data_IF_519662290077
#
_entry.id   IF_519662290077
#
_cell.length_a   1.000
_cell.length_b   1.000
_cell.length_c   1.000
_cell.angle_alpha   90.00
_cell.angle_beta   90.00
_cell.angle_gamma   90.00
#
_symmetry.space_group_name_H-M   'P 1'
#
loop_
_entity.id
_entity.type
_entity.pdbx_description
1 polymer ?
#
# COMPACT_ATOMS: atom_id res chain seq x y z
N UNK A 1 5.80 1.57 18.48
CA UNK A 1 5.02 1.16 17.51
C UNK A 1 4.91 2.48 16.72
N UNK A 2 4.94 1.88 15.43
CA UNK A 2 4.90 3.51 14.66
C UNK A 2 3.57 2.96 13.37
N UNK A 3 2.65 3.93 12.83
CA UNK A 3 1.55 3.66 12.16
C UNK A 3 1.86 3.87 10.83
N UNK A 4 1.21 2.98 10.19
CA UNK A 4 0.65 3.68 8.36
C UNK A 4 -0.63 3.34 8.57
N UNK A 5 -0.92 4.20 7.21
CA UNK A 5 -2.36 4.17 6.96
C UNK A 5 -2.81 3.51 5.43
N UNK A 6 -3.85 2.74 5.62
CA UNK A 6 -4.75 2.28 4.51
C UNK A 6 -6.13 3.02 4.29
N UNK A 7 -6.63 3.47 2.94
CA UNK A 7 -7.95 3.53 3.36
C UNK A 7 -8.27 2.55 2.10
N UNK A 8 -9.28 1.14 2.94
CA UNK A 8 -9.82 0.29 1.96
C UNK A 8 -11.34 0.35 2.34
N UNK A 9 -12.25 -0.55 1.33
CA UNK A 9 -13.19 -1.29 1.74
C UNK A 9 -13.77 -2.43 2.18
N UNK A 10 -14.78 -2.63 3.03
CA UNK A 10 -15.42 -4.11 2.80
C UNK A 10 -15.89 -4.84 1.77
N UNK A 11 -15.19 -6.06 1.58
CA UNK A 11 -15.99 -6.79 0.32
C UNK A 11 -16.25 -8.37 0.90
N UNK A 12 -17.12 -9.00 -0.03
CA UNK A 12 -17.61 -10.16 0.64
C UNK A 12 -16.42 -11.36 0.70
N UNK A 13 -15.59 -10.84 0.36
CA UNK A 13 -13.88 -12.21 0.37
C UNK A 13 -13.32 -11.31 1.28
N UNK A 14 -13.22 -9.97 1.88
CA UNK A 14 -12.35 -9.93 2.86
C UNK A 14 -12.53 -8.47 3.07
N UNK A 15 -12.27 -8.27 4.20
CA UNK A 15 -12.62 -6.76 5.41
C UNK A 15 -11.24 -5.97 4.81
N UNK A 16 -11.57 -4.41 5.54
CA UNK A 16 -10.96 -3.12 5.02
C UNK A 16 -9.70 -3.79 5.88
N UNK A 17 -9.40 -3.99 7.15
CA UNK A 17 -8.38 -4.24 7.96
C UNK A 17 -7.66 -5.77 8.05
N UNK A 18 -7.91 -6.75 6.71
CA UNK A 18 -7.23 -7.46 6.29
C UNK A 18 -5.99 -7.48 5.94
N UNK A 19 -4.79 -8.10 6.49
CA UNK A 19 -3.24 -8.04 5.91
C UNK A 19 -2.78 -9.22 5.20
N UNK A 20 -3.77 -9.92 4.68
CA UNK A 20 -3.24 -11.59 4.01
C UNK A 20 -2.87 -10.64 2.57
N UNK A 21 -3.38 -9.81 2.01
CA UNK A 21 -2.95 -9.09 0.66
C UNK A 21 -3.43 -9.99 -0.10
N UNK A 22 -4.78 -10.45 -0.33
CA UNK A 22 -5.29 -11.40 -1.23
C UNK A 22 -5.56 -10.43 -2.54
N UNK A 23 -6.54 -9.19 -2.18
CA UNK A 23 -6.62 -8.29 -2.86
C UNK A 23 -5.93 -8.15 -4.19
N UNK A 24 -4.65 -7.41 -3.27
CA UNK A 24 -3.32 -7.19 -4.19
C UNK A 24 -2.64 -8.48 -5.14
N UNK A 25 -2.80 -9.87 -4.32
CA UNK A 25 -2.30 -11.31 -5.07
C UNK A 25 -3.45 -11.42 -6.42
N UNK A 26 -4.16 -11.12 -6.32
CA UNK A 26 -5.19 -11.38 -7.31
C UNK A 26 -5.20 -10.19 -8.46
N UNK A 27 -5.01 -9.19 -8.20
CA UNK A 27 -4.89 -7.76 -9.52
C UNK A 27 -3.68 -7.78 -9.73
N UNK A 28 -2.42 -7.63 -8.80
CA UNK A 28 -1.37 -7.24 -8.43
C UNK A 28 -1.61 -5.50 -8.40
N UNK A 29 -0.18 -5.31 -8.39
CA UNK A 29 0.21 -3.60 -8.44
C UNK A 29 1.45 -3.26 -8.89
N UNK A 30 1.74 -1.71 -8.84
CA UNK A 30 2.64 -0.99 -8.83
C UNK A 30 4.24 -2.05 -8.42
N UNK A 31 3.97 -2.73 -7.09
CA UNK A 31 5.25 -3.32 -6.43
C UNK A 31 5.05 -5.17 -6.55
N UNK A 32 4.15 -5.51 -7.04
CA UNK A 32 3.59 -6.78 -7.17
C UNK A 32 2.87 -7.32 -7.87
N UNK A 33 3.89 -8.63 -8.73
CA UNK A 33 2.96 -8.87 -10.39
C UNK A 33 1.94 -10.25 -9.74
N UNK A 34 0.78 -10.84 -10.06
CA UNK A 34 -0.47 -11.23 -9.95
C UNK A 34 0.38 -12.93 -9.21
N UNK A 35 -0.27 -13.08 -8.23
CA UNK A 35 0.08 -14.50 -7.37
C UNK A 35 0.95 -13.95 -5.91
N UNK A 36 1.60 -12.50 -6.62
CA UNK A 36 2.62 -12.00 -4.49
C UNK A 36 1.54 -11.43 -4.05
N UNK A 37 1.08 -12.10 -2.87
CA UNK A 37 0.78 -11.18 -1.89
C UNK A 37 1.56 -10.38 -0.78
N UNK A 38 0.82 -9.00 -0.82
CA UNK A 38 1.45 -8.03 -0.37
C UNK A 38 0.09 -6.81 0.07
N UNK A 39 0.69 -6.16 1.10
CA UNK A 39 -0.45 -4.97 2.12
C UNK A 39 0.30 -3.67 1.74
N UNK A 40 -0.78 -2.93 0.70
CA UNK A 40 -0.47 -1.56 0.36
C UNK A 40 -0.91 -0.66 1.52
N UNK A 41 0.38 0.04 2.22
CA UNK A 41 0.07 1.31 2.78
C UNK A 41 0.65 2.58 2.68
N UNK A 42 -0.18 3.62 3.07
CA UNK A 42 0.75 4.85 3.22
C UNK A 42 1.61 5.44 4.40
N UNK A 43 2.40 5.54 4.19
CA UNK A 43 3.06 6.68 6.21
C UNK A 43 2.06 7.73 6.69
N UNK A 44 1.70 8.13 5.50
CA UNK A 44 0.96 9.46 5.80
C UNK A 44 -0.79 8.94 5.51
N UNK A 45 -1.79 9.71 6.47
CA UNK A 45 -3.15 9.59 5.83
C UNK A 45 -3.73 10.58 4.76
N UNK A 46 -2.70 11.74 4.60
CA UNK A 46 -3.24 12.75 3.36
C UNK A 46 -2.13 11.93 2.02
N UNK A 47 -1.26 10.56 2.12
CA UNK A 47 -0.91 9.85 0.58
C UNK A 47 -2.11 8.75 0.55
N UNK A 48 -2.61 7.88 1.37
CA UNK A 48 -3.69 6.99 1.66
C UNK A 48 -4.29 7.94 0.64
N UNK A 49 -5.19 8.61 1.35
CA UNK A 49 -6.07 9.77 0.81
C UNK A 49 -5.74 10.09 -1.03
N UNK A 50 -4.61 10.39 -1.49
CA UNK A 50 -4.45 11.06 -2.32
C UNK A 50 -3.88 9.67 -3.68
N UNK A 51 -3.47 8.59 -3.04
CA UNK A 51 -3.40 7.46 -3.67
C UNK A 51 -5.07 6.73 -4.45
N UNK A 52 -5.58 6.57 -2.95
CA UNK A 52 -6.62 5.98 -3.17
C UNK A 52 -7.93 6.72 -3.83
N UNK A 53 -7.66 8.12 -4.51
CA UNK A 53 -8.01 9.02 -4.84
C UNK A 53 -7.54 8.66 -6.51
N UNK A 54 -6.62 9.19 -6.93
CA UNK A 54 -6.63 8.37 -8.23
C UNK A 54 -6.63 7.05 -8.60
N UNK A 55 -6.97 6.03 -7.46
CA UNK A 55 -7.13 4.67 -8.24
C UNK A 55 -8.77 5.11 -8.28
N UNK A 56 -9.71 5.69 -7.57
CA UNK A 56 -11.09 5.83 -7.67
C UNK A 56 -11.14 6.81 -9.03
N UNK A 57 -10.13 7.92 -8.95
CA UNK A 57 -10.76 8.92 -10.68
C UNK A 57 -10.47 7.62 -11.82
N UNK A 58 -9.93 6.71 -12.02
CA UNK A 58 -10.16 5.87 -12.84
C UNK A 58 -11.39 4.51 -12.42
N UNK A 59 -12.55 4.75 -11.50
CA UNK A 59 -13.07 3.82 -11.08
C UNK A 59 -14.52 4.49 -10.53
N UNK A 60 -15.43 4.08 -10.67
CA UNK A 60 -16.85 4.41 -10.47
C UNK A 60 -16.97 4.68 -8.72
N UNK A 61 -16.91 5.31 -7.90
CA UNK A 61 -16.88 5.38 -6.40
C UNK A 61 -17.98 4.39 -5.98
N UNK A 62 -17.20 3.44 -4.83
CA UNK A 62 -17.87 2.75 -4.01
C UNK A 62 -17.96 3.97 -2.82
N UNK A 63 -19.10 4.24 -1.57
CA UNK A 63 -18.93 5.07 -0.83
C UNK A 63 -18.75 4.61 0.86
N UNK A 64 -18.61 3.31 0.61
CA UNK A 64 -18.19 2.85 2.26
C UNK A 64 -16.54 2.59 2.32
N UNK A 65 -15.86 3.42 2.31
CA UNK A 65 -14.34 3.34 2.83
C UNK A 65 -13.97 3.29 3.99
N UNK A 66 -12.83 2.93 4.76
CA UNK A 66 -12.16 3.15 6.28
C UNK A 66 -10.91 3.26 6.13
N UNK A 67 -11.00 4.60 7.22
CA UNK A 67 -9.19 4.72 7.33
C UNK A 67 -9.28 3.38 8.23
N UNK A 68 -7.67 2.67 7.89
CA UNK A 68 -7.36 1.51 8.87
C UNK A 68 -6.32 2.03 9.08
N UNK A 69 -5.86 1.75 10.64
CA UNK A 69 -4.48 2.36 11.33
C UNK A 69 -3.90 0.76 11.39
N UNK A 70 -2.45 0.70 10.74
CA UNK A 70 -1.74 -0.27 10.27
C UNK A 70 -0.53 0.01 11.82
N UNK A 71 -0.25 -1.22 12.63
CA UNK A 71 0.25 -0.65 13.71
C UNK A 71 1.71 -1.48 13.33
N UNK A 72 2.98 -1.22 13.42
CA UNK A 72 4.07 -2.06 13.02
C UNK A 72 5.25 -1.68 13.98
N UNK A 73 5.21 -2.81 14.85
CA UNK A 73 6.25 -2.74 15.83
C UNK A 73 7.39 -2.47 15.52
N UNK A 74 8.28 -1.43 16.95
CA UNK A 74 9.79 -0.62 15.90
C UNK A 74 10.34 -1.34 15.53
N UNK A 75 10.52 -2.82 16.86
CA UNK A 75 12.36 -3.43 15.90
C UNK A 75 11.83 -3.88 14.32
N UNK A 76 10.34 -4.21 13.50
CA UNK A 76 10.51 -4.20 12.62
C UNK A 76 10.45 -2.96 11.29
N UNK A 77 9.91 -1.86 12.36
CA UNK A 77 9.98 -0.37 11.53
C UNK A 77 11.51 -0.45 11.47
N UNK A 78 12.22 -0.11 12.07
CA UNK A 78 13.66 -0.11 12.22
C UNK A 78 14.52 -0.99 10.71
N UNK A 79 14.01 -1.82 11.27
CA UNK A 79 14.49 -3.08 11.06
C UNK A 79 14.02 -3.01 9.47
N UNK A 80 13.13 -2.48 8.59
CA UNK A 80 12.62 -1.77 7.13
C UNK A 80 13.32 -1.47 5.93
N UNK A 81 13.34 -2.31 4.80
CA UNK A 81 13.98 -1.89 4.02
C UNK A 81 13.45 -0.73 3.70
N UNK A 82 14.44 0.38 2.80
CA UNK A 82 14.01 1.74 2.23
C UNK A 82 14.62 1.78 1.17
N UNK A 83 13.79 1.94 -0.37
CA UNK A 83 14.03 2.50 -1.74
C UNK A 83 13.53 4.15 -1.70
N UNK A 84 15.20 4.38 -2.32
CA UNK A 84 14.95 6.02 -2.15
C UNK A 84 14.67 6.22 -3.79
N UNK A 85 14.07 7.38 -3.92
CA UNK A 85 13.50 8.00 -5.72
C UNK A 85 14.89 8.00 -6.17
N UNK A 86 15.72 8.26 -5.67
CA UNK A 86 16.86 8.59 -6.60
C UNK A 86 17.70 7.41 -6.71
N UNK A 87 17.98 6.45 -5.59
CA UNK A 87 18.32 4.97 -6.04
C UNK A 87 17.36 3.87 -6.42
N UNK A 88 16.28 3.92 -7.10
CA UNK A 88 15.45 3.30 -7.58
C UNK A 88 15.60 2.79 -8.75
N UNK A 89 15.58 1.54 -9.75
CA UNK A 89 15.51 1.21 -10.76
C UNK A 89 14.96 2.17 -11.46
N UNK A 90 15.65 2.04 -12.71
CA UNK A 90 15.55 3.31 -13.76
C UNK A 90 13.47 2.75 -14.28
N UNK A 91 13.05 3.53 -14.16
CA UNK A 91 11.36 3.31 -14.91
C UNK A 91 10.72 2.61 -13.66
N UNK A 92 10.93 3.05 -12.55
CA UNK A 92 10.02 2.30 -11.20
C UNK A 92 8.87 2.82 -11.05
N UNK A 93 8.80 4.67 -11.82
CA UNK A 93 7.73 5.34 -11.68
C UNK A 93 7.17 5.27 -12.87
N UNK A 94 7.31 4.41 -14.06
CA UNK A 94 6.52 4.56 -15.00
C UNK A 94 4.72 4.63 -15.02
N UNK A 95 4.19 5.04 -16.16
CA UNK A 95 2.83 4.91 -15.93
C UNK A 95 2.41 4.67 -17.44
N UNK A 96 1.52 3.48 -17.26
CA UNK A 96 1.13 3.18 -16.07
C UNK A 96 2.30 1.54 -15.61
N UNK A 97 2.08 1.39 -14.52
CA UNK A 97 3.49 1.06 -13.89
C UNK A 97 4.08 -0.29 -14.69
N UNK A 98 5.67 -0.27 -15.15
CA UNK A 98 6.10 -1.38 -15.90
C UNK A 98 6.76 -2.53 -15.26
N UNK A 99 7.77 -3.06 -15.75
CA UNK A 99 8.62 -4.28 -15.16
C UNK A 99 9.59 -3.78 -14.32
N UNK A 100 10.39 -2.73 -14.13
CA UNK A 100 10.97 -2.36 -13.32
C UNK A 100 10.88 -1.93 -11.41
N UNK A 101 9.48 -1.49 -11.37
CA UNK A 101 8.94 -1.75 -10.50
C UNK A 101 8.58 -3.08 -9.70
N UNK A 102 7.76 -3.60 -10.62
CA UNK A 102 6.99 -5.27 -10.72
C UNK A 102 8.20 -5.88 -10.41
N UNK A 103 8.99 -6.14 -11.14
CA UNK A 103 10.54 -7.13 -10.47
C UNK A 103 11.26 -6.85 -9.24
N UNK A 104 11.75 -5.58 -9.03
CA UNK A 104 11.90 -5.20 -7.47
C UNK A 104 11.39 -5.86 -6.21
N UNK A 105 9.50 -5.20 -6.37
CA UNK A 105 9.12 -5.74 -5.16
C UNK A 105 8.50 -7.01 -5.29
N UNK A 106 8.27 -7.60 -6.30
CA UNK A 106 8.50 -9.26 -6.43
C UNK A 106 9.60 -10.16 -6.21
N UNK A 107 10.92 -9.55 -5.95
CA UNK A 107 12.06 -9.96 -5.59
C UNK A 107 12.05 -9.87 -4.45
N UNK A 108 11.81 -8.98 -3.72
CA UNK A 108 11.67 -8.33 -2.35
C UNK A 108 10.29 -9.44 -1.40
N UNK A 109 9.34 -9.33 -2.21
CA UNK A 109 8.10 -10.66 -1.61
C UNK A 109 8.68 -11.73 -2.01
N UNK A 110 9.46 -12.24 -2.42
CA UNK A 110 9.63 -13.90 -2.90
C UNK A 110 10.46 -14.22 -2.05
N UNK A 111 12.19 -13.57 -1.65
CA UNK A 111 12.95 -13.45 -0.86
C UNK A 111 12.71 -13.22 0.62
N UNK A 112 11.50 -12.26 0.99
CA UNK A 112 10.96 -11.91 1.84
C UNK A 112 12.24 -11.18 3.06
N UNK A 113 12.77 -10.29 2.32
CA UNK A 113 14.24 -9.73 2.88
C UNK A 113 13.74 -8.70 4.32
N UNK A 114 12.57 -8.43 4.33
CA UNK A 114 12.14 -7.55 5.71
C UNK A 114 10.65 -7.54 5.18
N UNK A 115 9.55 -7.76 6.77
CA UNK A 115 8.36 -7.59 6.93
C UNK A 115 7.69 -6.52 5.96
N UNK A 116 8.40 -5.31 6.19
CA UNK A 116 8.18 -4.22 5.61
C UNK A 116 9.06 -3.48 4.39
N UNK A 117 8.53 -2.89 3.75
CA UNK A 117 9.69 -2.17 2.69
C UNK A 117 8.81 -0.60 2.39
N UNK A 118 9.60 0.26 2.72
CA UNK A 118 9.03 1.48 2.03
C UNK A 118 9.59 1.55 0.63
N UNK A 119 8.67 2.42 -0.36
CA UNK A 119 8.51 2.77 -1.65
C UNK A 119 8.03 4.27 -1.95
N UNK A 120 8.89 4.98 -2.93
CA UNK A 120 8.23 6.64 -2.91
C UNK A 120 6.84 6.05 -3.83
N UNK A 121 6.27 7.56 -3.35
CA UNK A 121 5.02 7.12 -4.15
C UNK A 121 5.08 7.77 -5.67
N UNK A 122 4.69 7.44 -6.57
CA UNK A 122 4.59 8.18 -7.56
C UNK A 122 3.98 9.14 -8.07
N UNK A 123 2.73 9.84 -6.80
CA UNK A 123 2.69 10.64 -6.89
C UNK A 123 2.95 11.82 -6.03
N UNK A 124 3.63 11.34 -4.80
CA UNK A 124 4.34 11.86 -4.40
C UNK A 124 5.88 11.77 -3.66
N UNK A 125 6.91 11.65 -4.90
CA UNK A 125 8.36 11.51 -4.74
C UNK A 125 8.73 11.36 -2.95
N UNK A 126 8.62 12.23 -2.28
CA UNK A 126 9.58 12.74 -1.24
C UNK A 126 8.16 12.25 -0.02
N UNK A 127 7.32 11.40 -0.15
CA UNK A 127 6.85 10.73 1.08
C UNK A 127 6.55 9.45 0.46
N UNK A 128 6.55 8.18 1.38
CA UNK A 128 6.55 6.76 1.29
C UNK A 128 5.06 6.07 1.85
N UNK A 129 5.07 5.19 0.33
CA UNK A 129 4.29 3.99 0.33
C UNK A 129 4.54 2.99 1.38
N UNK A 130 4.04 2.12 2.07
CA UNK A 130 4.82 0.86 2.86
C UNK A 130 4.25 -0.13 2.08
N UNK A 131 4.82 -1.34 1.97
CA UNK A 131 4.52 -2.53 1.55
C UNK A 131 5.12 -3.09 2.56
N UNK A 132 4.27 -4.22 3.02
CA UNK A 132 4.09 -5.35 3.97
C UNK A 132 4.05 -6.62 3.50
N UNK A 133 4.99 -7.63 3.84
CA UNK A 133 4.83 -8.73 3.11
C UNK A 133 4.04 -9.92 3.74
N UNK A 134 2.99 -9.99 4.03
CA UNK A 134 1.88 -11.27 4.66
C UNK A 134 3.09 -12.69 4.71
N UNK A 135 3.92 -12.92 4.15
CA UNK A 135 4.30 -13.79 4.48
C UNK A 135 6.00 -14.27 5.10
N UNK A 136 6.41 -12.23 5.37
CA UNK A 136 7.34 -12.68 6.04
C UNK A 136 7.09 -13.17 7.47
N UNK A 137 7.90 -14.29 8.34
CA UNK A 137 7.86 -14.38 9.41
C UNK A 137 7.28 -13.94 10.85
N UNK A 138 8.15 -12.58 10.76
CA UNK A 138 7.60 -11.62 11.96
C UNK A 138 5.87 -10.90 11.72
N UNK A 139 5.32 -11.32 10.65
CA UNK A 139 3.99 -10.65 10.08
C UNK A 139 3.05 -10.11 10.72
N UNK A 140 2.91 -11.83 11.28
CA UNK A 140 1.92 -11.96 12.62
C UNK A 140 1.98 -10.95 13.88
N UNK A 141 3.21 -10.25 13.97
CA UNK A 141 3.29 -9.12 14.95
C UNK A 141 2.61 -7.66 14.60
N UNK A 142 2.31 -7.71 12.97
CA UNK A 142 1.85 -6.65 12.79
C UNK A 142 0.22 -6.48 12.79
N UNK A 143 -0.51 -5.48 13.26
CA UNK A 143 -2.11 -5.83 13.38
C UNK A 143 -2.98 -4.36 12.79
N UNK A 144 -3.70 -4.57 12.30
CA UNK A 144 -5.01 -3.47 11.74
C UNK A 144 -5.94 -3.27 12.19
N UNK A 145 -6.36 -2.09 12.21
CA UNK A 145 -7.82 -1.54 13.04
C UNK A 145 -8.52 -0.43 12.04
N UNK A 146 -9.66 -0.70 11.44
CA UNK A 146 -10.35 0.36 11.14
C UNK A 146 -10.79 1.30 12.04
N UNK A 147 -10.09 2.76 12.11
CA UNK A 147 -10.87 3.44 12.66
C UNK A 147 -11.45 4.40 13.03
N UNK A 148 -12.42 4.49 11.79
CA UNK A 148 -13.62 5.63 11.40
C UNK A 148 -13.76 4.86 9.63
N UNK A 149 -15.22 5.58 9.64
CA UNK A 149 -15.17 5.80 7.68
C UNK A 149 -14.56 6.71 7.32
N UNK A 150 -13.65 6.29 6.25
CA UNK A 150 -13.10 7.56 5.08
C UNK A 150 -14.23 8.58 4.36
N UNK A 151 -14.75 9.50 4.09
CA UNK A 151 -15.36 10.39 3.86
C UNK A 151 -14.72 11.34 2.85
N UNK A 152 -14.48 11.56 1.71
CA UNK A 152 -13.68 12.45 1.25
C UNK A 152 -14.67 13.90 0.44
N UNK A 153 -14.27 14.57 0.93
CA UNK A 153 -14.64 16.01 0.87
C UNK A 153 -15.47 16.14 -0.50
N UNK A 154 -16.65 16.23 -0.54
CA UNK A 154 -17.83 16.40 -1.40
C UNK A 154 -17.46 17.64 -2.49
N UNK A 155 -16.38 18.39 -2.26
CA UNK A 155 -15.50 19.30 -3.23
C UNK A 155 -14.58 18.99 -4.21
N UNK A 156 -14.43 18.04 -3.74
CA UNK A 156 -13.49 16.97 -4.64
C UNK A 156 -13.76 16.30 -6.01
N UNK A 157 -14.73 16.87 -6.61
CA UNK A 157 -15.53 16.33 -7.68
C UNK A 157 -14.63 16.04 -9.41
N UNK A 158 -14.44 15.22 -9.97
CA UNK A 158 -13.99 15.55 -11.19
C UNK A 158 -14.72 16.27 -11.96
N UNK A 159 -14.46 17.11 -12.44
CA UNK A 159 -14.45 18.34 -14.01
C UNK A 159 -14.90 17.05 -14.42
N UNK A 160 -16.78 17.46 -14.48
CA UNK A 160 -17.82 16.60 -16.00
C UNK A 160 -16.93 17.28 -17.26
#
# INVERSE_FOLDING_TARGET
MAAVWRIATDTPDYEADDLTGTGAKVTGGRWNAPGFAVVYCAENVSLAAMETLVHIAASSLPLNRYLVRIDIPQDLWDASERLDAKTAPIGWDALPAGRASLAFGSTWLAERRSACLFVPSVIVPDESNVLVNPLHPDAGKISATKVRRWLYDSRLKSKT
#
